data_IF_675131838689
#
_entry.id   IF_675131838689
#
_cell.length_a   1.000
_cell.length_b   1.000
_cell.length_c   1.000
_cell.angle_alpha   90.00
_cell.angle_beta   90.00
_cell.angle_gamma   90.00
#
_symmetry.space_group_name_H-M   'P 1'
#
loop_
_entity.id
_entity.type
_entity.pdbx_description
1 polymer ?
#
# COMPACT_ATOMS: atom_id res chain seq x y z
N UNK A 1 -28.85 -6.87 2.94
CA UNK A 1 -27.13 -7.04 2.44
C UNK A 1 -26.45 -6.49 1.17
N UNK A 2 -27.39 -6.03 0.14
CA UNK A 2 -27.35 -5.90 -1.13
C UNK A 2 -26.60 -4.48 -1.34
N UNK A 3 -27.42 -3.69 -0.59
CA UNK A 3 -26.62 -2.20 0.08
C UNK A 3 -25.51 -1.85 0.30
N UNK A 4 -25.18 -2.64 1.53
CA UNK A 4 -24.04 -2.94 2.39
C UNK A 4 -22.90 -3.26 1.80
N UNK A 5 -23.00 -4.00 0.84
CA UNK A 5 -21.89 -4.45 -0.31
C UNK A 5 -21.63 -3.64 -1.41
N UNK A 6 -22.57 -3.23 -2.13
CA UNK A 6 -22.40 -1.57 -2.89
C UNK A 6 -21.83 -1.17 -2.63
N UNK A 7 -21.97 -0.45 -1.23
CA UNK A 7 -21.00 0.61 -0.33
C UNK A 7 -19.49 0.57 -0.45
N UNK A 8 -19.81 -0.82 0.24
CA UNK A 8 -18.21 -1.14 0.27
C UNK A 8 -17.62 -1.52 -0.94
N UNK A 9 -17.82 -2.03 -2.22
CA UNK A 9 -17.18 -1.69 -2.98
C UNK A 9 -17.31 -0.39 -3.65
N UNK A 10 -17.98 0.51 -3.67
CA UNK A 10 -18.29 1.88 -3.87
C UNK A 10 -16.80 2.54 -3.65
N UNK A 11 -16.80 2.58 -2.05
CA UNK A 11 -15.75 3.05 -1.37
C UNK A 11 -13.97 2.12 -1.63
N UNK A 12 -13.84 0.76 -2.08
CA UNK A 12 -13.15 -0.07 -2.60
C UNK A 12 -12.15 0.53 -3.50
N UNK A 13 -13.03 0.68 -4.65
CA UNK A 13 -13.06 1.23 -5.72
C UNK A 13 -12.27 2.56 -6.06
N UNK A 14 -12.47 3.22 -5.07
CA UNK A 14 -12.19 4.55 -5.18
C UNK A 14 -11.15 4.62 -4.18
N UNK A 15 -10.87 3.92 -3.01
CA UNK A 15 -9.79 4.38 -2.47
C UNK A 15 -8.51 3.63 -2.58
N UNK A 16 -8.72 1.89 -3.51
CA UNK A 16 -8.04 1.41 -4.05
C UNK A 16 -7.21 2.15 -5.78
N UNK A 17 -8.08 2.53 -6.32
CA UNK A 17 -7.64 3.51 -7.30
C UNK A 17 -6.67 4.76 -7.05
N UNK A 18 -7.00 5.49 -5.76
CA UNK A 18 -6.27 6.56 -5.81
C UNK A 18 -4.53 5.74 -4.86
N UNK A 19 -4.88 4.32 -4.34
CA UNK A 19 -3.72 4.11 -3.84
C UNK A 19 -2.93 3.20 -4.82
N UNK A 20 -3.54 2.78 -6.12
CA UNK A 20 -3.36 2.70 -7.23
C UNK A 20 -2.09 3.62 -7.92
N UNK A 21 -3.01 4.85 -8.03
CA UNK A 21 -2.48 5.55 -8.87
C UNK A 21 -1.22 6.23 -8.07
N UNK A 22 -1.23 6.30 -6.70
CA UNK A 22 -0.03 6.75 -6.11
C UNK A 22 1.01 5.86 -5.90
N UNK A 23 0.86 4.73 -6.17
CA UNK A 23 1.82 3.36 -6.24
C UNK A 23 2.79 4.03 -7.73
N UNK A 24 1.53 3.70 -9.03
CA UNK A 24 2.29 4.12 -10.09
C UNK A 24 2.54 5.42 -10.42
N UNK A 25 2.83 6.25 -10.10
CA UNK A 25 3.40 7.50 -10.01
C UNK A 25 4.39 8.13 -9.02
N UNK A 26 4.03 8.14 -7.26
CA UNK A 26 5.07 8.19 -6.27
C UNK A 26 6.02 7.29 -6.06
N UNK A 27 5.32 5.98 -6.03
CA UNK A 27 6.26 4.42 -6.10
C UNK A 27 7.35 4.62 -6.78
N UNK A 28 6.94 4.65 -8.17
CA UNK A 28 7.65 5.36 -8.92
C UNK A 28 8.90 6.19 -8.49
N UNK A 29 8.16 7.34 -8.74
CA UNK A 29 9.21 8.61 -8.49
C UNK A 29 10.79 7.77 -7.93
N UNK A 30 9.68 7.31 -6.39
CA UNK A 30 11.00 7.36 -5.32
C UNK A 30 11.71 5.62 -5.33
N UNK A 31 11.32 4.98 -6.25
CA UNK A 31 12.17 3.75 -6.73
C UNK A 31 12.93 4.42 -7.98
N UNK A 32 13.05 5.05 -8.22
CA UNK A 32 13.95 5.91 -9.41
C UNK A 32 15.08 6.66 -7.98
N UNK A 33 15.07 6.83 -6.78
CA UNK A 33 15.50 7.29 -6.29
C UNK A 33 16.80 5.99 -5.12
N UNK A 34 17.92 6.25 -5.85
CA UNK A 34 19.26 5.17 -4.99
C UNK A 34 19.42 5.03 -4.01
N UNK A 35 18.55 5.27 -2.83
CA UNK A 35 18.29 5.54 -1.70
C UNK A 35 17.52 4.76 -1.02
N UNK A 36 16.43 4.14 -1.20
CA UNK A 36 15.52 2.87 -1.23
C UNK A 36 14.81 3.22 -0.41
N UNK A 37 14.11 4.63 0.02
CA UNK A 37 13.44 5.34 0.58
C UNK A 37 11.85 5.22 0.13
N UNK A 38 11.54 4.28 -0.40
CA UNK A 38 10.38 4.25 -1.05
C UNK A 38 9.29 3.19 -0.11
N UNK A 39 9.87 1.99 0.40
CA UNK A 39 9.40 1.79 1.32
C UNK A 39 9.28 2.36 3.02
N UNK A 40 9.65 3.27 2.85
CA UNK A 40 9.85 4.23 4.11
C UNK A 40 8.47 5.44 4.56
N UNK A 41 8.00 5.59 3.05
CA UNK A 41 7.37 6.21 2.51
C UNK A 41 5.58 6.20 1.72
N UNK A 42 5.95 5.20 1.34
CA UNK A 42 4.82 4.54 0.68
C UNK A 42 3.95 3.49 1.58
N UNK A 43 4.31 3.04 2.78
CA UNK A 43 3.64 2.47 3.62
C UNK A 43 2.99 3.19 4.50
N UNK A 44 3.54 4.55 5.03
CA UNK A 44 2.70 5.66 5.93
C UNK A 44 1.84 6.01 5.01
N UNK A 45 1.48 6.24 3.81
CA UNK A 45 0.95 7.22 3.20
C UNK A 45 0.10 6.04 2.86
N UNK A 46 -0.22 4.88 2.44
CA UNK A 46 -0.88 3.38 2.31
C UNK A 46 -1.94 3.57 3.66
N UNK A 47 -1.09 3.49 4.51
CA UNK A 47 -1.89 3.82 5.85
C UNK A 47 -2.60 4.81 6.17
N UNK A 48 -2.23 5.92 5.64
CA UNK A 48 -3.34 7.04 5.27
C UNK A 48 -4.55 6.88 4.47
N UNK A 49 -4.23 6.68 3.51
CA UNK A 49 -5.39 6.48 2.35
C UNK A 49 -6.56 5.15 2.85
N UNK A 50 -6.00 4.46 3.83
CA UNK A 50 -6.62 3.04 4.18
C UNK A 50 -7.15 3.30 5.23
N UNK A 51 -7.11 3.96 5.78
CA UNK A 51 -7.22 4.36 7.34
C UNK A 51 -8.68 5.44 7.11
N UNK A 52 -7.95 6.12 5.84
CA UNK A 52 -9.07 7.32 5.82
C UNK A 52 -10.15 6.39 5.05
N UNK A 53 -10.21 5.41 4.23
CA UNK A 53 -10.89 4.28 3.62
C UNK A 53 -12.14 3.63 4.51
N UNK A 54 -11.43 3.19 6.21
CA UNK A 54 -12.35 2.91 6.97
C UNK A 54 -12.99 4.12 7.71
N UNK A 55 -12.25 5.29 7.77
CA UNK A 55 -13.07 6.25 8.48
C UNK A 55 -14.24 6.40 8.10
N UNK A 56 -14.11 6.28 6.54
CA UNK A 56 -15.42 7.03 5.19
C UNK A 56 -16.50 5.79 5.60
N UNK A 57 -16.21 4.64 5.29
CA UNK A 57 -17.04 3.55 5.07
C UNK A 57 -18.39 3.05 6.28
N UNK A 58 -17.07 3.30 7.82
CA UNK A 58 -16.91 2.63 8.50
C UNK A 58 -17.28 1.06 8.68
N UNK A 59 -16.55 0.45 7.81
CA UNK A 59 -16.15 -1.13 7.41
C UNK A 59 -14.80 -1.32 7.30
N UNK A 60 -13.92 -2.41 8.02
CA UNK A 60 -12.98 -2.52 8.24
C UNK A 60 -12.80 -3.37 6.76
N UNK A 61 -13.61 -4.31 6.04
CA UNK A 61 -13.13 -5.07 4.69
C UNK A 61 -12.99 -4.09 3.73
N UNK A 62 -12.93 -2.93 3.60
CA UNK A 62 -12.56 -1.75 2.82
C UNK A 62 -11.32 -1.36 2.94
N UNK A 63 -10.76 -1.86 3.74
CA UNK A 63 -8.80 -1.88 3.92
C UNK A 63 -8.57 -2.31 3.00
N UNK A 64 -9.17 -3.79 3.11
CA UNK A 64 -8.22 -5.39 2.62
C UNK A 64 -9.00 -5.20 0.87
N UNK A 65 -9.91 -4.94 0.54
CA UNK A 65 -10.62 -4.64 -0.65
C UNK A 65 -10.08 -3.70 -1.54
N UNK A 66 -9.84 -2.65 -0.55
CA UNK A 66 -8.96 -1.32 -1.39
C UNK A 66 -7.46 -1.94 -1.87
N UNK A 67 -6.94 -2.43 -0.51
CA UNK A 67 -5.35 -3.12 -1.10
C UNK A 67 -5.12 -3.87 -2.06
N UNK A 68 -6.42 -4.98 -2.27
CA UNK A 68 -6.39 -6.00 -3.12
C UNK A 68 -6.56 -5.02 -5.00
N UNK A 69 -7.62 -4.15 -4.73
CA UNK A 69 -7.77 -3.62 -6.06
C UNK A 69 -6.57 -2.37 -6.45
N UNK A 70 -5.91 -2.17 -5.43
CA UNK A 70 -4.54 -1.48 -5.62
C UNK A 70 -3.41 -2.65 -6.83
N UNK A 71 -3.76 -3.79 -5.48
CA UNK A 71 -2.57 -4.70 -6.39
C UNK A 71 -2.76 -5.62 -7.65
N UNK A 72 -4.31 -5.79 -7.87
CA UNK A 72 -4.74 -6.04 -9.03
C UNK A 72 -4.74 -4.93 -10.57
N UNK A 73 -4.48 -3.76 -9.87
CA UNK A 73 -3.80 -2.47 -11.06
C UNK A 73 -2.35 -2.85 -10.85
N UNK A 74 -1.48 -3.08 -10.09
CA UNK A 74 -0.33 -3.21 -10.02
C UNK A 74 0.16 -4.52 -11.28
N UNK A 75 -0.79 -5.12 -11.18
CA UNK A 75 -0.94 -7.08 -11.68
C UNK A 75 -1.33 -6.81 -13.40
N UNK A 76 -2.26 -5.67 -13.95
CA UNK A 76 -2.28 -5.16 -15.38
C UNK A 76 -0.97 -4.71 -16.05
N UNK A 77 0.44 -4.48 -15.49
CA UNK A 77 1.95 -4.62 -16.26
C UNK A 77 2.05 -5.81 -16.98
N UNK A 78 1.40 -7.14 -16.61
CA UNK A 78 1.52 -8.59 -16.64
C UNK A 78 0.98 -8.56 -18.11
N UNK A 79 0.22 -7.72 -18.53
CA UNK A 79 -0.08 -7.62 -20.04
C UNK A 79 0.22 -7.03 -21.10
N UNK A 80 1.60 -6.55 -20.38
CA UNK A 80 2.40 -5.44 -20.93
C UNK A 80 3.55 -6.50 -21.68
N UNK A 81 4.26 -6.77 -22.26
CA UNK A 81 5.25 -7.97 -22.82
C UNK A 81 6.69 -7.41 -22.54
N UNK A 82 6.97 -6.36 -21.57
CA UNK A 82 7.96 -5.38 -21.41
C UNK A 82 8.05 -5.70 -20.14
N UNK A 83 7.42 -6.74 -19.33
CA UNK A 83 7.60 -6.76 -17.60
C UNK A 83 8.37 -8.11 -17.33
N UNK A 84 9.34 -8.16 -16.73
CA UNK A 84 9.05 -9.84 -16.17
C UNK A 84 8.16 -9.81 -14.61
N UNK A 85 7.53 -10.82 -15.01
CA UNK A 85 6.22 -11.61 -14.33
C UNK A 85 7.01 -10.91 -12.44
N UNK A 86 7.82 -11.49 -12.21
CA UNK A 86 8.06 -11.23 -10.76
C UNK A 86 8.54 -9.91 -10.55
N UNK A 87 8.75 -9.16 -11.40
CA UNK A 87 9.00 -7.36 -10.68
C UNK A 87 7.65 -6.95 -11.23
N UNK A 88 6.82 -7.18 -11.14
CA UNK A 88 5.21 -7.30 -11.22
C UNK A 88 4.34 -7.87 -10.18
N UNK A 89 4.62 -8.60 -10.03
CA UNK A 89 4.02 -10.15 -9.24
C UNK A 89 4.28 -9.09 -7.28
N UNK A 90 5.74 -8.94 -7.37
CA UNK A 90 6.15 -8.81 -5.85
C UNK A 90 5.95 -7.42 -5.21
N UNK A 91 6.10 -6.58 -5.80
CA UNK A 91 5.38 -5.21 -5.62
C UNK A 91 3.20 -5.25 -5.47
N UNK A 92 3.02 -6.10 -6.49
CA UNK A 92 1.84 -6.00 -6.05
C UNK A 92 1.22 -7.31 -4.62
N UNK A 93 2.17 -8.34 -4.25
CA UNK A 93 1.79 -8.73 -3.21
C UNK A 93 2.34 -8.21 -1.95
N UNK A 94 3.32 -6.99 -2.13
CA UNK A 94 3.69 -6.03 -0.93
C UNK A 94 2.64 -5.23 -0.87
N UNK A 95 2.38 -4.68 -1.67
CA UNK A 95 0.72 -3.90 -1.48
C UNK A 95 -0.08 -4.59 -0.97
N UNK A 96 -0.35 -5.72 -1.12
CA UNK A 96 -2.00 -6.50 -0.72
C UNK A 96 -1.17 -6.82 1.05
N UNK A 97 0.36 -7.30 1.44
CA UNK A 97 0.81 -7.46 2.46
C UNK A 97 0.21 -6.44 3.24
N UNK A 98 0.97 -4.77 3.29
CA UNK A 98 0.70 -3.93 3.45
C UNK A 98 -0.78 -3.79 4.32
N UNK A 99 -1.87 -3.84 3.18
CA UNK A 99 -3.40 -3.44 3.45
C UNK A 99 -3.83 -4.72 4.60
N UNK A 100 -2.85 -5.60 4.73
CA UNK A 100 -3.90 -6.42 5.72
C UNK A 100 -2.86 -6.19 7.28
N UNK A 101 -1.67 -5.65 6.98
CA UNK A 101 -1.46 -5.21 8.17
C UNK A 101 -1.86 -3.87 8.49
N UNK A 102 -2.40 -2.75 7.51
CA UNK A 102 -3.04 -1.51 8.28
C UNK A 102 -4.62 -2.31 8.61
N UNK A 103 -5.34 -2.86 7.91
CA UNK A 103 -6.09 -3.61 8.65
C UNK A 103 -6.11 -4.11 10.12
N UNK A 104 -5.15 -5.16 10.34
CA UNK A 104 -4.52 -5.61 11.58
C UNK A 104 -4.57 -4.40 12.58
N UNK A 105 -3.79 -3.38 12.83
CA UNK A 105 -3.12 -1.90 12.91
C UNK A 105 -4.60 -1.18 13.46
N UNK A 106 -5.48 -0.67 12.24
CA UNK A 106 -6.41 -0.84 12.58
C UNK A 106 -7.88 -1.25 13.40
N UNK A 107 -8.11 -2.06 13.24
CA UNK A 107 -9.09 -3.26 13.89
C UNK A 107 -8.60 -3.58 15.13
N UNK A 108 -7.26 -3.14 15.49
CA UNK A 108 -6.34 -3.71 16.93
C UNK A 108 -7.18 -2.11 17.50
N UNK A 109 -6.91 -1.24 16.91
CA UNK A 109 -7.02 0.44 17.62
C UNK A 109 -8.54 0.56 17.56
N UNK A 110 -9.03 0.05 16.65
CA UNK A 110 -11.19 0.41 17.28
C UNK A 110 -11.26 -0.78 18.42
N UNK A 111 -10.87 -1.96 18.04
CA UNK A 111 -11.46 -2.67 19.00
C UNK A 111 -11.13 -2.88 20.65
N UNK A 112 -9.88 -1.86 20.53
CA UNK A 112 -8.91 -1.61 22.08
C UNK A 112 -9.62 -0.47 22.55
N UNK A 113 -10.11 0.41 21.47
CA UNK A 113 -10.14 1.82 21.69
C UNK A 113 -9.03 2.62 22.39
N UNK A 114 -7.76 2.19 21.83
CA UNK A 114 -6.70 2.27 21.76
C UNK A 114 -6.17 3.58 21.05
N UNK A 115 -5.12 4.72 20.94
CA UNK A 115 -4.65 5.70 20.15
C UNK A 115 -3.77 4.21 18.81
N UNK A 116 -2.99 4.54 18.03
CA UNK A 116 -1.59 4.34 17.34
C UNK A 116 -0.91 4.96 17.17
N UNK A 117 -0.05 4.48 18.49
CA UNK A 117 0.76 4.69 19.37
C UNK A 117 2.22 3.93 18.87
N UNK A 118 3.87 4.60 18.61
CA UNK A 118 4.75 4.55 18.01
C UNK A 118 5.07 2.55 18.36
N UNK A 119 4.80 2.11 18.87
CA UNK A 119 4.87 0.36 19.10
C UNK A 119 3.85 -0.13 18.36
N UNK A 120 2.48 0.38 18.20
CA UNK A 120 1.73 -0.46 17.24
C UNK A 120 2.18 -0.23 15.51
N UNK A 121 2.58 1.13 15.40
CA UNK A 121 2.92 1.62 14.13
C UNK A 121 4.18 0.39 13.72
N UNK A 122 4.97 0.43 14.67
CA UNK A 122 6.25 0.06 14.43
C UNK A 122 6.03 -1.90 14.69
N UNK A 123 4.74 -2.49 15.44
CA UNK A 123 4.46 -3.67 14.88
C UNK A 123 3.95 -4.23 13.59
N UNK A 124 2.72 -3.06 13.05
CA UNK A 124 1.98 -3.27 11.84
C UNK A 124 3.56 -3.11 10.53
N UNK A 125 4.47 -2.22 10.45
CA UNK A 125 5.63 -2.00 9.66
C UNK A 125 6.66 -3.57 9.77
N UNK A 126 6.69 -4.14 10.96
CA UNK A 126 7.32 -5.40 10.75
C UNK A 126 6.23 -6.65 10.37
N UNK A 127 5.23 -6.74 10.49
CA UNK A 127 4.45 -7.47 10.30
C UNK A 127 4.47 -8.19 8.59
N UNK A 128 3.98 -6.95 7.71
CA UNK A 128 3.79 -7.14 6.55
C UNK A 128 5.44 -7.22 5.77
N UNK A 129 6.60 -6.33 6.79
CA UNK A 129 8.06 -7.54 5.93
C UNK A 129 8.52 -8.36 6.28
N UNK A 130 8.29 -9.27 7.33
CA UNK A 130 8.70 -10.66 8.00
C UNK A 130 8.03 -11.25 6.74
N UNK A 131 6.73 -11.30 6.31
CA UNK A 131 6.33 -12.35 5.42
C UNK A 131 6.43 -12.03 4.15
N UNK A 132 6.93 -10.26 3.68
CA UNK A 132 7.74 -10.52 2.30
C UNK A 132 8.67 -10.53 2.42
N UNK A 133 9.79 -10.80 3.33
CA UNK A 133 11.21 -11.60 3.51
C UNK A 133 11.14 -13.10 3.28
N UNK A 134 10.02 -13.75 4.05
CA UNK A 134 9.24 -15.53 3.83
C UNK A 134 9.61 -15.26 2.43
N UNK A 135 8.71 -14.73 2.00
CA UNK A 135 8.35 -15.11 0.21
C UNK A 135 9.86 -14.69 -0.32
N UNK A 136 10.46 -14.14 -0.34
CA UNK A 136 11.73 -13.76 -0.99
C UNK A 136 12.91 -14.34 -0.91
N UNK A 137 12.50 -15.17 0.68
CA UNK A 137 13.91 -16.63 0.52
C UNK A 137 13.18 -17.70 -0.02
N UNK A 138 11.51 -17.69 0.05
CA UNK A 138 11.28 -18.87 -1.04
C UNK A 138 11.35 -18.64 -2.31
N UNK A 139 11.18 -18.19 -2.83
CA UNK A 139 11.58 -17.68 -4.30
C UNK A 139 12.93 -17.36 -4.35
N UNK A 140 14.09 -17.15 -4.07
CA UNK A 140 15.39 -17.52 -3.99
C UNK A 140 15.41 -19.09 -4.17
N UNK A 141 14.65 -19.84 -2.92
CA UNK A 141 15.22 -21.30 -3.11
C UNK A 141 14.97 -21.81 -4.28
N UNK A 142 13.66 -21.64 -5.13
CA UNK A 142 13.46 -21.84 -6.42
C UNK A 142 14.03 -21.81 -7.45
N UNK A 143 15.20 -20.63 -7.55
CA UNK A 143 15.67 -20.56 -8.41
C UNK A 143 15.11 -19.24 -8.74
N UNK A 144 14.41 -18.07 -8.51
CA UNK A 144 13.32 -16.75 -8.82
C UNK A 144 14.76 -15.76 -8.02
N UNK A 145 15.27 -14.85 -9.00
CA UNK A 145 16.20 -13.64 -8.62
C UNK A 145 14.99 -12.67 -7.72
N UNK A 146 15.67 -12.64 -6.12
CA UNK A 146 15.12 -11.35 -5.56
C UNK A 146 15.54 -10.40 -5.02
N UNK A 147 15.39 -9.12 -5.52
CA UNK A 147 16.03 -7.68 -5.65
C UNK A 147 16.75 -7.90 -4.08
N UNK A 148 15.87 -8.02 -3.57
CA UNK A 148 15.56 -8.35 -1.85
C UNK A 148 17.02 -9.26 -1.14
N UNK A 149 17.25 -10.00 -1.34
CA UNK A 149 17.69 -11.27 -1.38
C UNK A 149 19.45 -10.57 -2.14
N UNK A 150 19.10 -10.52 -3.46
CA UNK A 150 20.60 -9.89 -4.11
C UNK A 150 20.99 -8.78 -3.32
N UNK A 151 20.35 -7.76 -2.84
CA UNK A 151 21.66 -6.78 -2.03
C UNK A 151 21.66 -7.22 -0.98
N UNK A 152 21.97 -8.28 -0.49
CA UNK A 152 22.47 -9.24 0.95
C UNK A 152 21.92 -8.55 1.99
N UNK A 153 22.77 -8.92 3.34
CA UNK A 153 22.18 -8.60 4.51
C UNK A 153 21.66 -7.62 5.14
N UNK A 154 22.76 -6.86 4.61
CA UNK A 154 22.78 -5.27 5.23
C UNK A 154 22.16 -4.35 4.85
N UNK A 155 21.62 -4.78 3.46
CA UNK A 155 20.70 -4.12 2.89
C UNK A 155 19.08 -4.14 3.19
N UNK A 156 18.52 -5.53 3.69
CA UNK A 156 17.47 -6.16 4.46
C UNK A 156 17.36 -5.68 5.69
N UNK A 157 18.00 -6.33 6.40
CA UNK A 157 18.02 -6.46 8.10
C UNK A 157 18.09 -4.90 8.68
N UNK A 158 19.04 -4.63 8.45
CA UNK A 158 19.65 -3.47 8.83
C UNK A 158 18.64 -1.78 8.17
N UNK A 159 18.36 -1.68 6.89
CA UNK A 159 18.22 -0.44 6.19
C UNK A 159 16.53 -0.79 6.00
N UNK A 160 16.06 -1.82 5.04
CA UNK A 160 14.43 -2.09 4.92
C UNK A 160 13.21 -2.92 6.33
N UNK A 161 14.56 -3.56 6.89
CA UNK A 161 13.91 -4.13 8.33
C UNK A 161 13.88 -3.23 9.46
N UNK A 162 15.01 -2.68 10.15
CA UNK A 162 14.92 -1.66 10.77
C UNK A 162 15.02 0.12 10.84
N UNK A 163 15.76 0.28 10.10
CA UNK A 163 15.86 1.86 9.76
C UNK A 163 14.60 2.23 9.18
N UNK A 164 13.85 1.63 7.51
CA UNK A 164 12.54 2.23 7.09
C UNK A 164 11.45 1.54 8.54
N UNK A 165 11.30 0.81 9.19
CA UNK A 165 10.42 0.88 9.95
C UNK A 165 10.09 1.45 11.04
N UNK A 166 11.55 1.96 11.70
CA UNK A 166 11.63 3.06 12.84
C UNK A 166 11.17 4.21 12.43
N UNK A 167 11.27 4.77 10.95
CA UNK A 167 10.88 5.74 10.35
C UNK A 167 9.42 5.59 10.08
N UNK A 168 9.04 4.58 9.37
CA UNK A 168 7.31 3.88 9.12
C UNK A 168 6.36 4.69 10.65
N UNK A 169 7.17 3.58 11.85
CA UNK A 169 6.34 3.77 12.90
C UNK A 169 6.38 5.29 13.40
N UNK A 170 7.47 5.97 13.20
CA UNK A 170 7.23 7.47 13.69
C UNK A 170 6.33 7.86 12.64
N UNK A 171 6.03 8.38 11.16
CA UNK A 171 5.53 8.52 10.53
C UNK A 171 3.83 8.68 10.88
N UNK A 172 3.94 7.10 11.15
CA UNK A 172 2.44 6.74 11.08
C UNK A 172 1.82 7.28 12.83
N UNK A 173 2.77 7.52 13.36
CA UNK A 173 2.12 8.07 14.76
C UNK A 173 1.74 9.71 14.78
N UNK A 174 2.76 10.26 14.04
CA UNK A 174 2.54 11.64 13.42
C UNK A 174 1.22 11.52 13.26
N UNK A 175 1.05 11.02 11.90
CA UNK A 175 -0.56 11.27 10.99
C UNK A 175 -1.61 10.50 12.11
N UNK A 176 -1.31 9.65 12.94
CA UNK A 176 -2.50 9.12 14.00
C UNK A 176 -2.93 10.41 14.78
N UNK A 177 -1.82 11.27 15.07
CA UNK A 177 -1.62 12.23 16.07
C UNK A 177 -2.73 13.37 15.75
N UNK A 178 -1.76 13.53 14.13
CA UNK A 178 -2.34 15.10 13.63
C UNK A 178 -3.94 15.07 13.25
N UNK A 179 -4.00 13.34 12.75
CA UNK A 179 -5.42 13.20 12.40
C UNK A 179 -6.83 13.35 13.73
N UNK A 180 -6.24 12.48 14.67
CA UNK A 180 -7.01 13.20 16.00
C UNK A 180 -6.76 14.42 16.22
N UNK A 181 -6.21 15.31 16.27
CA UNK A 181 -6.41 16.73 16.41
C UNK A 181 -7.11 17.56 15.35
N UNK A 182 -7.50 16.90 13.94
CA UNK A 182 -8.25 17.70 12.99
C UNK A 182 -7.55 18.58 11.94
N UNK A 183 -5.96 18.24 12.15
CA UNK A 183 -5.66 18.87 11.00
C UNK A 183 -5.23 18.26 9.98
N UNK A 184 -5.50 16.90 9.66
CA UNK A 184 -5.46 16.09 7.97
C UNK A 184 -6.65 16.31 7.26
N UNK A 185 -6.55 16.71 5.84
CA UNK A 185 -7.44 17.15 4.98
C UNK A 185 -8.68 15.80 4.88
N UNK A 186 -9.73 16.45 5.31
CA UNK A 186 -10.81 15.19 5.35
C UNK A 186 -11.28 15.52 3.73
N UNK A 187 -11.80 13.98 3.09
CA UNK A 187 -12.36 13.69 2.13
C UNK A 187 -13.55 14.09 2.52
N UNK A 188 -14.25 14.59 1.43
CA UNK A 188 -15.41 15.23 0.95
C UNK A 188 -16.28 13.88 0.79
N UNK A 189 -17.73 13.61 1.85
CA UNK A 189 -18.25 12.46 1.75
C UNK A 189 -18.73 12.56 -0.22
N UNK A 190 -18.85 13.99 -0.82
CA UNK A 190 -19.54 13.76 -1.77
C UNK A 190 -18.56 13.46 -3.09
N UNK A 191 -17.06 13.11 -2.77
CA UNK A 191 -16.10 12.80 -3.44
C UNK A 191 -16.33 11.04 -3.71
N UNK A 192 -16.91 10.52 -2.90
CA UNK A 192 -17.10 9.02 -3.13
C UNK A 192 -18.44 8.36 -3.69
N UNK A 193 -18.17 8.77 -5.01
CA UNK A 193 -19.74 8.43 -5.75
C UNK A 193 -19.55 7.14 -6.49
N UNK A 194 -20.27 6.54 -6.96
CA UNK A 194 -20.01 5.37 -7.85
C UNK A 194 -19.02 6.04 -9.55
N UNK A 195 -19.96 6.80 -10.14
CA UNK A 195 -19.12 7.02 -10.85
C UNK A 195 -17.19 7.50 -10.47
N UNK A 196 -17.18 8.59 -9.52
CA UNK A 196 -16.15 8.78 -9.45
C UNK A 196 -15.12 7.98 -8.87
N UNK A 197 -15.39 6.51 -8.30
CA UNK A 197 -14.72 5.83 -8.24
C UNK A 197 -14.50 4.61 -9.22
N UNK A 198 -15.08 4.81 -10.53
CA UNK A 198 -14.59 4.09 -11.78
C UNK A 198 -13.89 5.38 -12.46
N UNK A 199 -14.42 6.45 -12.15
CA UNK A 199 -13.19 7.45 -12.76
C UNK A 199 -11.87 6.85 -12.44
N UNK A 200 -12.02 7.20 -11.01
CA UNK A 200 -10.45 6.81 -9.98
C UNK A 200 -9.53 5.37 -10.55
N UNK A 201 -10.63 4.22 -11.07
CA UNK A 201 -10.31 2.90 -11.26
C UNK A 201 -9.55 3.26 -12.53
N UNK A 202 -10.44 3.77 -13.78
CA UNK A 202 -9.52 3.93 -14.97
C UNK A 202 -8.58 4.54 -14.93
N UNK A 203 -8.21 5.96 -14.79
CA UNK A 203 -7.13 6.67 -14.15
C UNK A 203 -6.28 5.73 -13.48
N UNK A 204 -6.43 5.07 -12.60
CA UNK A 204 -5.18 4.42 -12.18
C UNK A 204 -4.90 3.10 -12.94
N UNK A 205 -5.58 2.89 -13.78
CA UNK A 205 -5.02 1.45 -15.08
C UNK A 205 -4.18 2.32 -15.85
N UNK A 206 -4.75 3.27 -16.53
CA UNK A 206 -4.52 4.36 -17.38
C UNK A 206 -2.77 5.46 -16.75
N UNK A 207 -2.85 5.58 -15.78
CA UNK A 207 -1.29 5.64 -15.36
C UNK A 207 -0.39 5.00 -14.89
N UNK A 208 -0.57 3.72 -14.63
CA UNK A 208 -0.06 2.50 -14.12
C UNK A 208 0.53 1.95 -15.73
N UNK A 209 -0.17 1.79 -16.47
CA UNK A 209 0.56 1.87 -17.85
C UNK A 209 0.94 2.53 -19.13
N UNK A 210 0.83 3.95 -18.39
CA UNK A 210 1.65 4.85 -18.82
C UNK A 210 3.19 5.40 -18.36
N UNK A 211 3.11 4.67 -16.52
CA UNK A 211 4.17 4.88 -16.49
C UNK A 211 5.33 3.48 -16.16
N UNK A 212 4.35 2.25 -16.34
CA UNK A 212 5.15 1.36 -16.89
C UNK A 212 5.79 1.70 -18.43
N UNK A 213 5.30 2.31 -19.83
CA UNK A 213 5.52 2.67 -20.84
C UNK A 213 7.07 3.48 -20.63
N UNK A 214 6.81 4.54 -19.87
CA UNK A 214 7.97 5.72 -19.79
C UNK A 214 9.01 5.18 -19.41
N UNK A 215 9.05 4.07 -18.24
CA UNK A 215 10.02 3.52 -17.74
C UNK A 215 10.92 2.42 -18.52
N UNK A 216 10.67 1.99 -20.02
CA UNK A 216 10.81 1.15 -20.54
C UNK A 216 11.75 2.05 -21.49
N UNK A 217 11.38 3.44 -21.74
CA UNK A 217 12.08 4.19 -22.78
C UNK A 217 13.00 4.65 -22.22
N UNK A 218 12.98 5.66 -21.01
CA UNK A 218 14.14 6.02 -20.81
C UNK A 218 15.15 5.32 -20.13
#
# INVERSE_FOLDING_TARGET
>A
MKGRLKSTLIYALFFGGIWGITEATLGYLLNLSTIGISGCIMFPIGYCILRKAYKKSNNLSVIFYSSLIAGIIKLVNLFMPISHPVKVINPAFAIVLEGLSVMALVTWSVKKNKEIGFSSALLAGFSWRIIYFLDAVILFNIGIPSRMISKGPQEYLLKFLLINNLVNAFIIMLIAKAEKRGKILNVSERAVRPVVAVCSLVLAVGVQLLMTYIKTIA
#
